data_IF_837581911065
#
_entry.id   IF_837581911065
#
_cell.length_a   1.000
_cell.length_b   1.000
_cell.length_c   1.000
_cell.angle_alpha   90.00
_cell.angle_beta   90.00
_cell.angle_gamma   90.00
#
_symmetry.space_group_name_H-M   'P 1'
#
loop_
_entity.id
_entity.type
_entity.pdbx_description
1 polymer ?
#
# COMPACT_ATOMS: atom_id res chain seq x y z
N UNK A 1 19.65 6.93 -8.05
CA UNK A 1 21.04 6.50 -9.56
C UNK A 1 19.12 6.40 -10.09
N UNK A 2 18.97 7.34 -10.76
CA UNK A 2 17.33 6.53 -11.58
C UNK A 2 17.78 5.66 -12.86
N UNK A 3 19.42 5.87 -13.51
CA UNK A 3 19.43 4.21 -14.07
C UNK A 3 19.43 2.62 -13.50
N UNK A 4 20.12 2.55 -12.26
CA UNK A 4 19.70 1.72 -11.19
C UNK A 4 18.07 1.39 -10.86
N UNK A 5 17.38 2.74 -10.65
CA UNK A 5 15.93 1.88 -9.96
C UNK A 5 15.29 1.29 -11.91
N UNK A 6 15.24 2.10 -12.70
CA UNK A 6 15.03 1.80 -14.12
C UNK A 6 15.20 0.26 -14.81
N UNK A 7 16.70 0.26 -14.52
CA UNK A 7 17.02 -1.39 -14.28
C UNK A 7 16.44 -2.18 -13.35
N UNK A 8 16.24 -2.14 -12.17
CA UNK A 8 15.49 -3.00 -11.26
C UNK A 8 14.30 -3.01 -11.29
N UNK A 9 13.41 -2.07 -12.83
CA UNK A 9 12.13 -1.62 -12.45
C UNK A 9 11.44 -3.10 -12.93
N UNK A 10 11.79 -3.80 -14.17
CA UNK A 10 11.21 -5.30 -14.32
C UNK A 10 10.94 -5.98 -13.07
N UNK A 11 12.29 -6.63 -12.69
CA UNK A 11 11.74 -7.65 -11.74
C UNK A 11 11.42 -6.67 -10.14
N UNK A 12 11.27 -5.83 -9.97
CA UNK A 12 10.44 -4.99 -8.70
C UNK A 12 8.93 -5.01 -8.96
N UNK A 13 8.56 -4.75 -10.19
CA UNK A 13 7.16 -4.46 -10.46
C UNK A 13 6.46 -5.84 -10.67
N UNK A 14 6.88 -7.29 -10.87
CA UNK A 14 6.47 -8.07 -11.05
C UNK A 14 6.07 -8.85 -9.60
N UNK A 15 7.24 -8.45 -8.40
CA UNK A 15 6.77 -8.50 -6.97
C UNK A 15 6.11 -7.45 -6.58
N UNK A 16 5.85 -6.71 -7.22
CA UNK A 16 5.07 -5.20 -6.01
C UNK A 16 3.88 -5.82 -5.53
N UNK A 17 2.94 -6.93 -5.95
CA UNK A 17 1.78 -7.30 -5.29
C UNK A 17 2.22 -8.12 -3.58
N UNK A 18 3.08 -9.16 -3.88
CA UNK A 18 3.28 -9.83 -2.89
C UNK A 18 4.00 -8.60 -1.86
N UNK A 19 5.01 -8.10 -2.41
CA UNK A 19 5.94 -6.84 -0.87
C UNK A 19 4.51 -5.66 -0.32
N UNK A 20 3.54 -5.45 -1.30
CA UNK A 20 2.44 -4.58 -1.06
C UNK A 20 1.94 -5.46 0.54
N UNK A 21 1.25 -6.63 0.06
CA UNK A 21 0.25 -7.78 0.68
C UNK A 21 1.19 -7.66 1.97
N UNK A 22 2.48 -8.17 1.95
CA UNK A 22 3.61 -8.34 3.10
C UNK A 22 3.51 -7.48 3.92
N UNK A 23 3.37 -6.28 3.55
CA UNK A 23 4.03 -4.99 4.27
C UNK A 23 2.62 -4.48 5.27
N UNK A 24 1.31 -4.72 4.57
CA UNK A 24 0.29 -4.42 5.08
C UNK A 24 -0.11 -6.01 6.23
N UNK A 25 0.39 -6.59 5.84
CA UNK A 25 0.04 -7.99 7.06
C UNK A 25 0.89 -7.89 8.61
N UNK A 26 2.08 -7.01 8.08
CA UNK A 26 3.18 -6.90 8.95
C UNK A 26 2.64 -5.73 9.79
N UNK A 27 1.94 -4.41 8.60
CA UNK A 27 1.81 -3.48 10.10
C UNK A 27 0.47 -3.41 10.81
N UNK A 28 -0.45 -4.12 9.89
CA UNK A 28 -1.68 -4.42 10.39
C UNK A 28 -1.75 -5.45 12.14
N UNK A 29 -0.18 -6.33 12.31
CA UNK A 29 0.17 -7.33 13.22
C UNK A 29 0.02 -6.60 14.51
N UNK A 30 0.33 -5.09 14.58
CA UNK A 30 0.48 -4.35 15.55
C UNK A 30 -0.96 -3.32 15.91
N UNK A 31 -1.20 -3.22 17.23
CA UNK A 31 -2.61 -2.38 17.31
C UNK A 31 -1.99 -1.04 16.92
N UNK A 32 -1.06 -0.85 17.71
CA UNK A 32 -0.40 0.93 17.20
C UNK A 32 -0.39 1.83 15.89
N UNK A 33 0.38 0.54 14.96
CA UNK A 33 -0.14 1.02 13.66
C UNK A 33 -1.46 0.13 12.46
N UNK A 34 -2.06 -0.65 13.11
CA UNK A 34 -3.52 -0.77 12.97
C UNK A 34 -4.27 0.27 13.08
N UNK A 35 -4.28 0.90 14.46
CA UNK A 35 -5.17 1.97 14.76
C UNK A 35 -5.20 3.42 14.14
N UNK A 36 -4.21 3.53 13.16
CA UNK A 36 -3.78 4.19 12.32
C UNK A 36 -4.88 4.46 11.48
N UNK A 37 -4.96 3.18 10.87
CA UNK A 37 -5.89 2.72 9.66
C UNK A 37 -7.05 3.00 9.76
N UNK A 38 -7.89 3.45 11.19
CA UNK A 38 -9.27 3.36 12.05
C UNK A 38 -9.73 4.98 11.34
N UNK A 39 -8.41 5.77 11.00
CA UNK A 39 -8.99 6.90 10.78
C UNK A 39 -9.35 6.74 9.02
N UNK A 40 -10.07 7.48 8.70
CA UNK A 40 -10.97 7.36 7.11
C UNK A 40 -9.56 8.19 6.30
N UNK A 41 -9.09 7.44 5.64
CA UNK A 41 -7.95 8.14 4.16
C UNK A 41 -8.43 9.61 3.40
N UNK A 42 -7.57 10.23 3.38
CA UNK A 42 -7.76 11.59 2.88
C UNK A 42 -7.97 11.01 1.32
N UNK A 43 -9.33 11.72 0.86
CA UNK A 43 -9.45 11.14 -1.07
C UNK A 43 -10.12 9.41 -0.77
N UNK A 44 -10.46 9.02 0.29
CA UNK A 44 -11.29 7.54 0.03
C UNK A 44 -12.84 7.96 0.19
N UNK A 45 -13.82 7.53 -0.71
CA UNK A 45 -14.79 8.17 -0.51
C UNK A 45 -15.76 6.74 -0.19
N UNK A 46 -15.21 5.65 0.00
CA UNK A 46 -15.87 4.37 0.26
C UNK A 46 -16.13 4.08 1.46
N UNK A 47 -17.29 3.16 1.56
CA UNK A 47 -17.28 2.48 3.46
C UNK A 47 -16.55 2.44 3.78
N UNK A 48 -16.11 2.78 5.05
CA UNK A 48 -15.57 2.70 6.31
C UNK A 48 -16.16 2.00 7.03
N UNK A 49 -15.85 0.63 7.43
CA UNK A 49 -15.58 -0.33 8.28
C UNK A 49 -16.03 0.66 9.76
N UNK A 50 -16.86 0.38 10.77
CA UNK A 50 -16.85 0.81 11.99
C UNK A 50 -15.42 0.51 12.86
N UNK A 51 -15.57 1.50 13.11
CA UNK A 51 -14.03 1.65 13.60
C UNK A 51 -13.43 0.23 14.49
N UNK A 52 -14.00 -0.58 15.20
CA UNK A 52 -13.87 -1.90 15.42
C UNK A 52 -14.03 -2.91 14.58
N UNK A 53 -13.90 -2.83 13.78
CA UNK A 53 -14.46 -3.84 12.64
C UNK A 53 -13.32 -3.62 11.48
N UNK A 54 -12.18 -3.03 11.57
CA UNK A 54 -11.22 -3.47 10.15
C UNK A 54 -10.66 -4.16 9.96
N UNK A 55 -10.67 -4.84 8.72
CA UNK A 55 -9.70 -6.02 8.37
C UNK A 55 -9.26 -5.36 7.15
N UNK A 56 -8.27 -6.37 6.69
CA UNK A 56 -7.13 -6.44 5.86
C UNK A 56 -8.17 -5.91 4.46
N UNK A 57 -9.32 -6.76 4.09
CA UNK A 57 -10.16 -6.73 2.97
C UNK A 57 -11.28 -5.63 3.33
N UNK A 58 -10.94 -4.87 4.23
CA UNK A 58 -11.67 -3.88 4.21
C UNK A 58 -11.18 -2.53 3.12
N UNK A 59 -12.70 -2.19 2.43
CA UNK A 59 -12.67 -1.37 1.23
C UNK A 59 -11.12 -0.30 1.55
N UNK A 60 -11.25 -0.05 2.21
CA UNK A 60 -10.01 1.08 2.93
C UNK A 60 -8.50 1.47 2.78
N UNK A 61 -8.71 -0.22 2.93
CA UNK A 61 -7.22 -1.36 3.03
C UNK A 61 -6.96 -1.41 1.93
N UNK A 62 -7.90 -2.07 0.87
CA UNK A 62 -7.45 -2.01 -0.50
C UNK A 62 -7.22 -1.05 -0.82
N UNK A 63 -7.59 0.08 -0.98
CA UNK A 63 -7.56 1.42 -1.59
C UNK A 63 -6.18 1.99 -1.07
N UNK A 64 -5.66 1.43 0.26
CA UNK A 64 -4.09 1.82 0.47
C UNK A 64 -3.37 0.82 0.30
N UNK A 65 -3.59 -0.22 -0.26
CA UNK A 65 -2.43 -1.60 -0.60
C UNK A 65 -2.23 -0.58 -2.26
N UNK A 66 -3.46 -0.05 -2.88
CA UNK A 66 -3.29 0.16 -4.40
C UNK A 66 -3.09 1.35 -4.63
N UNK A 67 -2.71 2.37 -3.79
CA UNK A 67 -2.21 3.91 -3.37
C UNK A 67 -0.59 3.21 -3.22
N UNK A 68 0.08 2.84 -1.96
CA UNK A 68 1.64 1.72 -2.26
C UNK A 68 2.22 1.27 -3.18
N UNK A 69 1.24 0.27 -3.81
CA UNK A 69 1.91 0.05 -5.26
C UNK A 69 1.60 0.59 -6.66
N UNK A 70 0.93 2.20 -6.24
CA UNK A 70 0.97 2.87 -7.61
C UNK A 70 1.92 3.99 -7.04
N UNK A 71 2.50 4.20 -5.83
CA UNK A 71 3.95 4.94 -5.69
C UNK A 71 5.24 3.68 -5.81
N UNK A 72 4.77 2.74 -5.65
CA UNK A 72 6.26 1.84 -6.00
C UNK A 72 6.61 1.72 -7.39
N UNK A 73 5.31 1.63 -8.27
CA UNK A 73 5.48 1.59 -9.41
C UNK A 73 6.52 3.40 -10.24
N UNK A 74 5.75 4.36 -9.73
CA UNK A 74 6.57 5.78 -9.85
C UNK A 74 7.81 5.68 -9.18
N UNK A 75 7.76 4.99 -8.02
CA UNK A 75 9.97 5.48 -7.78
C UNK A 75 9.84 4.70 -8.36
N UNK A 76 9.96 3.35 -9.14
CA UNK A 76 10.46 2.57 -9.65
C UNK A 76 10.38 3.27 -11.27
N UNK A 77 9.80 3.47 -11.71
CA UNK A 77 9.76 4.23 -13.19
C UNK A 77 10.04 5.35 -13.52
N UNK A 78 11.45 6.05 -12.70
CA UNK A 78 11.89 7.40 -12.93
C UNK A 78 12.14 7.77 -14.55
N UNK A 79 11.49 9.38 -14.47
CA UNK A 79 11.76 9.85 -15.90
C UNK A 79 12.83 10.81 -16.24
N UNK A 80 14.16 10.95 -16.59
CA UNK A 80 14.60 11.25 -16.66
C UNK A 80 14.74 13.03 -17.39
#
# INVERSE_FOLDING_TARGET
DVTALNTFASAALSVTPVIVDSVYRKVFQYDATKNYFIIHNENFDGPSGKNENLLLESAQMIYREDMLSGYLKRVLLQRE
#
